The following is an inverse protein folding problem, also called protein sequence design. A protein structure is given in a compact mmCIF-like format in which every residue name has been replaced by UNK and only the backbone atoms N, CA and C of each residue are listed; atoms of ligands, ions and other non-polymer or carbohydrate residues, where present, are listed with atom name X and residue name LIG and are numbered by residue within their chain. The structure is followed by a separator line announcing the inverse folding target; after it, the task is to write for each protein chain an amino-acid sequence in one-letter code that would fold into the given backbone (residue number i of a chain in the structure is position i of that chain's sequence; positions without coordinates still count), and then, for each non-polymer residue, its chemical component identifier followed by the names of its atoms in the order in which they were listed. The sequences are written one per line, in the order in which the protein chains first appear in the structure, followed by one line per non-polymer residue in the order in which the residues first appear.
data_IF_717441943158
#
_entry.id   IF_717441943158
#
_cell.length_a   1.000
_cell.length_b   1.000
_cell.length_c   1.000
_cell.angle_alpha   90.00
_cell.angle_beta   90.00
_cell.angle_gamma   90.00
#
_symmetry.space_group_name_H-M   'P 1'
#
loop_
_entity.id
_entity.type
_entity.pdbx_description
1 polymer ?
#
# COMPACT_ATOMS: atom_id res chain seq x y z
N UNK A 1 15.58 -5.52 23.04
CA UNK A 1 14.72 -3.52 23.33
C UNK A 1 13.59 -4.02 22.96
N UNK A 2 12.05 -3.87 23.80
CA UNK A 2 10.93 -3.76 23.38
C UNK A 2 10.89 -2.19 22.10
N UNK A 3 10.14 -2.90 21.03
CA UNK A 3 10.20 -1.76 20.00
C UNK A 3 9.46 -0.68 20.60
N UNK A 4 9.59 0.89 20.89
CA UNK A 4 7.92 1.80 21.51
C UNK A 4 6.93 1.42 20.22
N UNK A 5 5.85 1.15 21.53
CA UNK A 5 4.57 1.33 20.72
C UNK A 5 4.66 2.47 19.41
N UNK A 6 4.51 2.10 18.31
CA UNK A 6 4.54 3.25 17.27
C UNK A 6 3.15 3.36 16.83
N UNK A 7 2.59 4.61 17.24
CA UNK A 7 1.49 4.75 16.70
C UNK A 7 1.57 5.85 15.09
N UNK A 8 0.13 4.92 14.54
CA UNK A 8 0.26 5.95 13.39
C UNK A 8 -0.92 6.87 13.34
N UNK A 9 -2.02 6.61 13.84
CA UNK A 9 -3.25 7.26 14.44
C UNK A 9 -3.30 8.68 15.14
N UNK A 10 -2.11 8.61 15.72
CA UNK A 10 -1.88 9.82 16.69
C UNK A 10 -2.56 11.18 16.10
N UNK A 11 -3.51 11.73 17.35
CA UNK A 11 -4.38 13.24 16.92
C UNK A 11 -5.16 13.21 16.00
N UNK A 12 -6.01 11.89 15.29
CA UNK A 12 -6.72 11.81 14.04
C UNK A 12 -7.79 11.89 14.41
N UNK A 13 -8.44 11.80 16.13
CA UNK A 13 -9.81 12.42 16.59
C UNK A 13 -9.79 14.21 16.45
N UNK A 14 -11.44 14.07 15.50
CA UNK A 14 -12.26 15.20 15.58
C UNK A 14 -11.12 15.57 14.03
N UNK A 15 -10.77 14.71 13.18
CA UNK A 15 -10.46 14.88 11.87
C UNK A 15 -11.50 15.18 10.50
N UNK A 16 -11.91 15.68 9.83
CA UNK A 16 -13.22 15.82 8.71
C UNK A 16 -12.60 14.86 7.51
N UNK A 17 -13.12 14.78 7.04
CA UNK A 17 -12.77 13.72 5.67
C UNK A 17 -14.04 13.53 5.32
N UNK A 18 -13.66 14.00 3.76
CA UNK A 18 -14.91 14.16 2.66
C UNK A 18 -14.72 12.55 1.84
N UNK A 19 -15.72 12.23 1.55
CA UNK A 19 -16.28 11.04 1.00
C UNK A 19 -17.10 10.74 -0.02
N UNK A 20 -16.42 10.24 -1.61
CA UNK A 20 -17.63 10.23 -2.83
C UNK A 20 -17.47 8.81 -3.08
N UNK A 21 -19.34 8.59 -2.87
CA UNK A 21 -19.24 7.37 -3.31
C UNK A 21 -20.29 7.45 -4.39
N UNK A 22 -20.56 6.63 -5.84
CA UNK A 22 -21.65 7.08 -7.04
C UNK A 22 -22.24 8.72 -6.99
N UNK A 23 -20.87 9.83 -6.52
CA UNK A 23 -21.31 11.23 -7.14
C UNK A 23 -21.69 12.04 -5.72
N UNK A 24 -22.17 10.73 -4.96
CA UNK A 24 -22.64 11.54 -3.72
C UNK A 24 -21.40 11.46 -2.55
N UNK A 25 -21.47 13.29 -2.92
CA UNK A 25 -20.82 13.39 -1.37
C UNK A 25 -21.46 13.31 -0.15
N UNK A 26 -20.19 12.77 1.55
CA UNK A 26 -20.42 13.24 2.31
C UNK A 26 -19.69 13.58 3.35
N UNK A 27 -19.63 14.28 4.48
CA UNK A 27 -18.59 14.56 4.94
C UNK A 27 -18.49 14.13 6.58
N UNK A 28 -17.56 13.37 7.28
CA UNK A 28 -17.73 12.86 8.32
C UNK A 28 -16.38 12.85 9.70
N UNK A 29 -16.72 13.18 10.87
CA UNK A 29 -15.97 13.61 11.25
C UNK A 29 -15.16 12.38 11.98
N UNK A 30 -14.18 11.91 12.45
CA UNK A 30 -13.68 11.04 12.82
C UNK A 30 -13.82 11.55 14.99
N UNK A 31 -14.59 9.89 15.40
CA UNK A 31 -14.79 10.26 17.25
C UNK A 31 -14.09 9.54 18.06
N UNK A 32 -13.55 8.33 18.06
CA UNK A 32 -13.10 7.05 18.18
C UNK A 32 -11.94 6.36 17.44
N UNK A 33 -11.09 6.20 17.98
CA UNK A 33 -9.95 5.04 17.60
C UNK A 33 -10.43 3.94 18.45
N UNK A 34 -11.48 3.18 17.66
CA UNK A 34 -11.76 1.82 17.97
C UNK A 34 -10.63 0.59 18.01
N UNK A 35 -9.89 0.56 16.75
CA UNK A 35 -8.75 -0.28 16.68
C UNK A 35 -7.35 0.12 15.86
N UNK A 36 -6.12 0.16 16.28
CA UNK A 36 -4.92 -0.04 15.61
C UNK A 36 -4.16 -1.33 15.20
N UNK A 37 -4.20 -1.74 14.17
CA UNK A 37 -2.94 -2.75 13.89
C UNK A 37 -2.05 -2.34 12.86
N UNK A 38 -1.00 -2.80 13.28
CA UNK A 38 -0.06 -2.64 12.20
C UNK A 38 1.20 -4.00 11.71
N UNK A 39 1.91 -3.89 10.78
CA UNK A 39 2.61 -5.03 10.95
C UNK A 39 3.96 -4.24 10.27
N UNK A 40 4.49 -4.32 11.26
CA UNK A 40 5.94 -4.18 11.29
C UNK A 40 7.24 -5.40 11.17
N UNK A 41 7.46 -6.16 9.87
CA UNK A 41 8.52 -7.23 10.33
C UNK A 41 9.71 -6.40 10.63
N UNK A 42 10.74 -7.26 11.67
CA UNK A 42 12.31 -7.39 11.15
C UNK A 42 12.72 -8.04 9.75
N UNK A 43 14.11 -7.90 9.44
CA UNK A 43 14.43 -8.25 8.63
C UNK A 43 14.27 -9.76 8.24
N UNK A 44 14.61 -10.92 9.63
CA UNK A 44 14.47 -12.20 9.94
C UNK A 44 12.71 -12.39 9.69
N UNK A 45 12.17 -12.06 10.28
CA UNK A 45 10.47 -12.47 10.62
C UNK A 45 10.40 -12.07 9.29
N UNK A 46 10.30 -10.82 8.47
CA UNK A 46 9.77 -11.09 7.15
C UNK A 46 10.58 -12.05 6.04
N UNK A 47 11.94 -12.94 6.27
CA UNK A 47 12.26 -13.67 5.44
C UNK A 47 11.37 -15.40 5.59
N UNK A 48 10.91 -15.45 7.08
CA UNK A 48 10.32 -16.53 7.42
C UNK A 48 8.43 -16.65 6.69
N UNK A 49 8.18 -15.00 6.71
CA UNK A 49 6.83 -14.36 6.67
C UNK A 49 6.32 -13.17 5.98
N UNK A 50 7.04 -13.23 4.60
CA UNK A 50 7.06 -11.84 4.00
C UNK A 50 5.26 -11.19 4.15
N UNK A 51 4.96 -10.19 4.27
CA UNK A 51 4.19 -9.18 4.71
C UNK A 51 4.03 -8.32 4.50
N UNK A 52 3.27 -7.41 3.48
CA UNK A 52 3.05 -5.46 3.68
C UNK A 52 3.37 -4.92 4.34
N UNK A 53 4.07 -3.99 5.09
CA UNK A 53 4.23 -3.59 5.84
C UNK A 53 3.00 -2.44 5.73
N UNK A 54 1.81 -1.87 6.65
CA UNK A 54 1.23 -1.65 6.80
C UNK A 54 0.70 -1.36 7.89
N UNK A 55 -0.21 -0.19 8.33
CA UNK A 55 -1.05 0.13 9.04
C UNK A 55 -2.74 0.55 8.98
N UNK A 56 -3.11 0.27 10.09
CA UNK A 56 -4.55 0.01 9.55
C UNK A 56 -5.54 0.58 10.95
N UNK A 57 -6.28 2.00 10.41
CA UNK A 57 -6.98 2.19 11.75
C UNK A 57 -8.43 1.90 11.28
N UNK A 58 -9.57 1.39 12.75
CA UNK A 58 -10.45 2.14 12.64
C UNK A 58 -11.05 2.72 13.64
N UNK A 59 -12.02 3.87 13.09
CA UNK A 59 -12.87 4.66 14.00
C UNK A 59 -14.03 4.47 13.98
N UNK A 60 -14.89 5.30 15.14
CA UNK A 60 -16.36 5.40 14.85
C UNK A 60 -16.48 7.13 14.32
N UNK A 61 -17.69 7.47 13.82
CA UNK A 61 -17.43 8.62 12.94
C UNK A 61 -18.86 8.80 12.94
N UNK A 62 -19.22 10.17 12.80
CA UNK A 62 -20.99 10.82 12.35
C UNK A 62 -20.47 12.15 11.12
N UNK A 63 -21.72 11.97 10.77
CA UNK A 63 -22.08 12.70 9.16
C UNK A 63 -22.29 14.57 10.07
N UNK A 64 -21.12 15.01 9.63
CA UNK A 64 -20.74 16.40 10.11
C UNK A 64 -21.65 17.38 10.21
N UNK A 65 -23.01 17.33 9.10
CA UNK A 65 -24.44 17.94 9.11
C UNK A 65 -25.46 17.08 9.97
N UNK A 66 -25.02 15.76 10.36
CA UNK A 66 -26.31 15.20 11.10
C UNK A 66 -25.28 14.54 12.27
N UNK A 67 -25.61 14.66 13.08
CA UNK A 67 -24.24 13.81 14.01
C UNK A 67 -25.35 12.63 14.78
N UNK A 68 -26.56 12.41 14.61
CA UNK A 68 -27.40 11.08 15.08
C UNK A 68 -27.03 10.05 13.68
N UNK A 69 -26.84 10.02 12.48
CA UNK A 69 -25.80 9.90 11.20
C UNK A 69 -24.60 9.25 11.74
N UNK A 70 -24.49 7.50 12.41
CA UNK A 70 -23.29 7.20 12.92
C UNK A 70 -22.55 6.32 12.28
N UNK A 71 -21.67 5.70 11.88
CA UNK A 71 -20.72 4.86 10.90
C UNK A 71 -19.14 4.18 11.50
N UNK A 72 -18.57 3.51 10.90
CA UNK A 72 -17.28 3.20 11.43
C UNK A 72 -16.45 3.38 9.69
N UNK A 73 -15.41 3.94 10.11
CA UNK A 73 -14.62 4.40 8.94
C UNK A 73 -13.13 3.33 9.53
N UNK A 74 -12.54 2.76 8.38
CA UNK A 74 -11.76 1.70 8.33
C UNK A 74 -10.56 2.42 7.24
N UNK A 75 -9.41 2.96 7.65
CA UNK A 75 -8.08 3.53 7.34
C UNK A 75 -6.93 2.92 6.70
N UNK A 76 -6.57 2.91 5.71
CA UNK A 76 -5.52 2.11 5.42
C UNK A 76 -4.07 2.74 5.04
N UNK A 77 -2.98 2.96 5.37
CA UNK A 77 -1.77 3.24 5.07
C UNK A 77 -1.01 2.66 4.60
N UNK A 78 -0.53 2.79 3.29
CA UNK A 78 0.12 2.22 1.98
C UNK A 78 0.36 2.83 1.58
N UNK A 79 2.17 2.71 1.21
CA UNK A 79 3.15 3.13 0.07
C UNK A 79 2.11 2.32 -1.42
N UNK A 80 1.26 3.32 -1.89
CA UNK A 80 0.49 2.70 -3.25
C UNK A 80 0.86 3.61 -4.24
N UNK A 81 0.39 3.84 -5.54
CA UNK A 81 0.14 4.53 -6.97
C UNK A 81 -0.62 4.99 -6.68
N UNK A 82 -0.89 6.54 -7.27
CA UNK A 82 -2.57 7.85 -6.58
C UNK A 82 -3.59 6.47 -6.80
N UNK A 83 -4.50 6.67 -6.53
CA UNK A 83 -5.68 5.67 -7.16
C UNK A 83 -6.48 7.22 -8.21
N UNK A 84 -6.97 6.81 -8.83
CA UNK A 84 -7.80 7.14 -10.10
C UNK A 84 -9.32 7.28 -9.98
N UNK A 85 -9.56 6.08 -10.06
CA UNK A 85 -10.92 5.51 -9.47
C UNK A 85 -11.31 4.46 -8.49
N UNK A 86 -12.18 4.07 -8.15
CA UNK A 86 -12.58 2.67 -7.63
C UNK A 86 -14.13 2.37 -8.10
N UNK A 87 -14.49 1.63 -8.47
CA UNK A 87 -15.78 0.85 -8.41
C UNK A 87 -15.98 -0.48 -7.69
N UNK A 88 -17.30 -0.65 -7.07
CA UNK A 88 -17.34 -1.81 -6.43
C UNK A 88 -18.46 -2.51 -7.30
N UNK A 89 -18.74 -3.87 -7.26
CA UNK A 89 -19.26 -4.70 -7.64
C UNK A 89 -19.91 -5.84 -7.10
N UNK A 90 -20.88 -6.27 -6.74
CA UNK A 90 -21.18 -7.61 -6.31
C UNK A 90 -21.04 -9.23 -7.09
N UNK A 91 -21.10 -9.72 -6.47
CA UNK A 91 -20.17 -11.03 -7.14
C UNK A 91 -21.60 -12.18 -7.12
N UNK A 92 -22.11 -12.87 -8.10
CA UNK A 92 -23.30 -13.44 -8.16
C UNK A 92 -22.54 -14.84 -7.18
N UNK A 93 -24.15 -15.64 -7.59
CA UNK A 93 -24.14 -16.75 -7.29
C UNK A 93 -23.17 -17.94 -7.44
N UNK A 94 -22.20 -17.62 -8.85
CA UNK A 94 -21.71 -18.05 -9.83
C UNK A 94 -20.32 -17.91 -9.11
N UNK A 95 -19.66 -16.83 -9.01
CA UNK A 95 -18.26 -16.27 -8.81
C UNK A 95 -17.34 -17.11 -7.42
N UNK A 96 -16.19 -16.65 -7.51
CA UNK A 96 -15.03 -17.63 -6.87
C UNK A 96 -15.87 -17.03 -5.08
N UNK A 97 -16.42 -15.63 -4.71
CA UNK A 97 -16.74 -15.50 -3.82
C UNK A 97 -18.52 -15.14 -3.70
N UNK A 98 -19.52 -15.83 -3.38
CA UNK A 98 -21.02 -15.92 -4.02
C UNK A 98 -21.40 -14.77 -2.53
N UNK A 99 -22.03 -14.23 -3.34
CA UNK A 99 -22.35 -12.72 -2.43
C UNK A 99 -21.27 -11.70 -1.65
N UNK A 100 -20.06 -11.72 -2.33
CA UNK A 100 -18.71 -11.02 -1.46
C UNK A 100 -18.68 -9.82 -3.09
N UNK A 101 -18.05 -8.85 -2.79
CA UNK A 101 -17.67 -7.78 -3.57
C UNK A 101 -16.28 -8.08 -4.57
N UNK A 102 -16.35 -7.00 -5.75
CA UNK A 102 -16.05 -7.11 -6.56
C UNK A 102 -15.48 -5.35 -6.33
N UNK A 103 -13.65 -5.13 -6.07
CA UNK A 103 -13.24 -4.18 -6.01
C UNK A 103 -12.30 -4.01 -7.53
N UNK A 104 -12.73 -2.90 -8.36
CA UNK A 104 -11.65 -2.26 -9.19
C UNK A 104 -10.92 -1.19 -8.94
N UNK A 105 -9.96 -0.75 -9.13
CA UNK A 105 -8.74 0.09 -8.32
C UNK A 105 -8.23 0.38 -9.73
N UNK A 106 -8.75 1.88 -10.12
CA UNK A 106 -8.04 2.52 -11.25
C UNK A 106 -7.08 3.13 -11.26
N UNK A 107 -5.52 2.66 -10.97
CA UNK A 107 -4.56 3.51 -10.11
C UNK A 107 -3.54 4.05 -11.42
N UNK A 108 -2.86 5.24 -10.72
CA UNK A 108 -2.02 5.78 -11.96
C UNK A 108 -0.91 4.72 -12.36
N UNK A 109 -0.46 4.64 -13.50
CA UNK A 109 0.47 3.84 -13.95
C UNK A 109 1.87 4.53 -13.72
N UNK A 110 2.82 4.38 -12.99
CA UNK A 110 3.88 4.88 -12.67
C UNK A 110 4.80 4.66 -13.77
N UNK A 111 5.94 5.79 -14.36
CA UNK A 111 6.35 6.21 -15.49
C UNK A 111 7.51 5.23 -14.97
N UNK A 112 8.33 4.68 -16.19
CA UNK A 112 9.61 3.57 -16.25
C UNK A 112 9.21 2.48 -17.13
N UNK A 113 9.61 1.39 -16.91
CA UNK A 113 9.61 0.05 -17.19
C UNK A 113 9.18 -0.92 -16.59
N UNK A 114 8.43 -1.60 -16.50
CA UNK A 114 7.94 -2.66 -15.92
C UNK A 114 9.25 -3.80 -15.90
N UNK A 115 9.77 -4.28 -15.21
CA UNK A 115 10.76 -5.05 -15.09
C UNK A 115 9.82 -6.77 -15.21
N UNK A 116 10.73 -7.73 -15.78
CA UNK A 116 10.34 -8.79 -15.57
C UNK A 116 12.53 -9.78 -16.05
N UNK A 117 12.11 -11.03 -15.53
CA UNK A 117 13.21 -11.41 -15.75
C UNK A 117 13.86 -11.48 -16.97
N UNK A 118 13.23 -11.78 -18.50
CA UNK A 118 13.41 -11.60 -19.51
C UNK A 118 14.14 -10.04 -20.01
N UNK A 119 13.47 -9.09 -19.54
CA UNK A 119 13.73 -7.31 -19.83
C UNK A 119 14.91 -7.76 -18.96
N UNK A 120 15.32 -7.82 -17.62
CA UNK A 120 16.68 -7.53 -16.94
C UNK A 120 16.98 -8.23 -17.54
N UNK A 121 17.23 -9.29 -17.67
CA UNK A 121 18.48 -10.40 -17.92
C UNK A 121 18.91 -10.40 -19.60
N UNK A 122 18.07 -9.45 -20.23
CA UNK A 122 18.30 -9.15 -21.89
C UNK A 122 18.69 -7.28 -21.60
N UNK A 123 19.31 -6.73 -20.99
CA UNK A 123 20.01 -5.68 -20.39
C UNK A 123 21.44 -5.49 -20.41
N UNK A 124 22.12 -4.37 -20.90
CA UNK A 124 23.81 -4.35 -20.32
C UNK A 124 24.07 -4.78 -18.74
N UNK A 125 25.34 -4.92 -18.53
CA UNK A 125 25.49 -5.35 -17.52
C UNK A 125 25.52 -4.00 -16.76
N UNK A 126 26.20 -3.06 -17.11
CA UNK A 126 26.23 -1.90 -16.78
C UNK A 126 24.86 -1.13 -16.19
N UNK A 127 23.83 -1.39 -17.48
CA UNK A 127 22.03 -1.29 -16.95
C UNK A 127 21.86 -1.96 -15.58
N UNK A 128 22.33 -3.44 -15.61
CA UNK A 128 21.66 -4.38 -14.63
C UNK A 128 21.97 -3.61 -13.21
N UNK A 129 23.39 -3.46 -13.13
CA UNK A 129 24.15 -2.79 -11.56
C UNK A 129 23.81 -1.47 -11.13
N UNK A 130 23.50 -0.42 -12.16
CA UNK A 130 22.64 0.53 -12.44
C UNK A 130 21.15 0.30 -11.28
N UNK A 131 20.34 -0.61 -11.73
CA UNK A 131 19.08 -1.36 -11.40
C UNK A 131 19.35 -1.69 -9.84
N UNK A 132 20.39 -2.76 -9.59
CA UNK A 132 20.53 -3.08 -8.38
C UNK A 132 20.85 -2.36 -7.34
N UNK A 133 21.70 -0.90 -8.03
CA UNK A 133 22.41 -0.14 -6.74
C UNK A 133 21.39 1.09 -6.39
N UNK A 134 20.16 1.11 -7.34
CA UNK A 134 18.47 1.94 -7.31
C UNK A 134 17.98 1.25 -6.10
N UNK A 135 18.00 -0.07 -6.22
CA UNK A 135 16.83 -1.03 -5.83
C UNK A 135 17.72 -1.18 -4.25
N UNK A 136 19.00 -1.30 -4.45
CA UNK A 136 19.40 -1.62 -2.45
C UNK A 136 19.35 -0.35 -2.09
N UNK A 137 19.48 1.23 -2.51
CA UNK A 137 19.18 2.72 -1.98
C UNK A 137 17.98 2.42 -1.27
N UNK A 138 16.58 2.22 -2.34
CA UNK A 138 15.00 2.83 -2.44
C UNK A 138 14.92 1.54 -0.95
N UNK A 139 15.58 0.32 -0.98
CA UNK A 139 15.33 -1.10 0.06
C UNK A 139 15.53 0.17 1.68
N UNK A 140 17.11 0.14 1.55
CA UNK A 140 17.42 1.05 2.79
C UNK A 140 17.10 2.22 3.21
N UNK A 141 16.17 2.97 2.23
CA UNK A 141 15.59 3.83 2.67
C UNK A 141 14.54 3.77 3.37
N UNK A 142 13.62 2.51 2.98
CA UNK A 142 12.20 2.27 3.62
C UNK A 142 12.42 1.74 4.91
N UNK A 143 13.63 0.99 5.16
CA UNK A 143 13.91 0.16 6.07
C UNK A 143 14.71 1.24 7.48
N UNK A 144 14.77 2.31 7.05
CA UNK A 144 15.66 3.55 8.06
C UNK A 144 13.96 3.88 8.39
N UNK A 145 12.95 4.09 7.28
CA UNK A 145 11.66 4.56 8.21
C UNK A 145 11.05 3.62 8.32
N UNK A 146 11.33 2.75 9.26
CA UNK A 146 10.54 1.19 9.51
C UNK A 146 10.00 0.47 8.82
N UNK A 147 9.58 0.82 7.24
CA UNK A 147 9.14 -0.10 6.48
C UNK A 147 10.11 -1.03 5.45
N UNK A 148 9.27 -2.20 5.33
CA UNK A 148 10.12 -3.35 4.43
C UNK A 148 9.04 -3.64 2.64
N UNK A 149 9.61 -3.23 1.68
CA UNK A 149 8.80 -3.48 0.56
C UNK A 149 9.10 -4.98 0.97
N UNK A 150 7.69 -5.38 0.91
CA UNK A 150 7.42 -6.97 1.02
C UNK A 150 8.00 -7.11 -0.74
N UNK A 151 7.70 -6.62 -1.70
CA UNK A 151 7.17 -7.45 -3.15
C UNK A 151 8.50 -6.94 -4.40
N UNK A 152 9.49 -7.91 -3.99
CA UNK A 152 10.70 -7.99 -4.28
C UNK A 152 10.80 -9.29 -5.63
N UNK A 153 9.40 -9.61 -6.20
CA UNK A 153 9.35 -10.42 -7.13
C UNK A 153 9.28 -9.47 -8.28
N UNK A 154 10.15 -9.29 -9.42
CA UNK A 154 10.77 -8.61 -10.68
C UNK A 154 9.74 -7.98 -11.21
N UNK A 155 8.73 -8.42 -11.50
CA UNK A 155 7.28 -8.43 -11.91
C UNK A 155 6.89 -7.58 -11.50
N UNK A 156 6.99 -6.94 -10.06
CA UNK A 156 6.59 -5.47 -9.57
C UNK A 156 7.40 -4.52 -9.48
N UNK A 157 8.74 -4.64 -9.88
CA UNK A 157 9.85 -3.29 -10.06
C UNK A 157 9.40 -3.05 -11.30
N UNK A 158 9.31 -1.23 -11.37
CA UNK A 158 9.30 -0.37 -12.26
C UNK A 158 10.72 0.18 -11.92
N UNK A 159 11.91 0.34 -13.16
CA UNK A 159 12.61 1.10 -13.37
C UNK A 159 12.34 2.04 -14.35
N UNK A 160 12.23 3.44 -13.89
CA UNK A 160 12.92 4.66 -14.51
C UNK A 160 14.00 5.29 -14.62
N UNK A 161 14.33 4.73 -16.26
CA UNK A 161 15.81 5.12 -16.49
C UNK A 161 15.95 6.58 -16.36
N UNK A 162 15.21 7.28 -16.32
CA UNK A 162 15.45 9.05 -16.25
C UNK A 162 16.01 8.99 -15.07
N UNK A 163 14.99 9.16 -14.29
CA UNK A 163 15.53 9.80 -12.75
C UNK A 163 16.39 7.91 -11.80
N UNK A 164 16.84 7.83 -12.56
CA UNK A 164 17.51 6.42 -12.23
C UNK A 164 17.11 6.08 -10.84
N UNK A 165 15.74 5.63 -11.07
CA UNK A 165 14.82 5.10 -9.48
C UNK A 165 13.95 3.85 -9.68
N UNK A 166 13.66 3.15 -8.68
CA UNK A 166 13.09 1.68 -8.83
C UNK A 166 11.38 1.88 -8.06
N UNK A 167 10.88 1.34 -8.30
CA UNK A 167 8.94 1.91 -7.84
C UNK A 167 8.71 0.26 -7.33
N UNK A 168 7.85 0.33 -6.70
CA UNK A 168 6.86 -1.23 -6.74
C UNK A 168 5.82 -1.06 -6.82
N UNK A 169 4.89 -1.69 -7.83
CA UNK A 169 3.69 -1.23 -8.56
C UNK A 169 2.35 -1.12 -7.72
N UNK A 170 2.80 -2.33 -6.70
CA UNK A 170 1.52 -3.14 -6.03
C UNK A 170 1.44 -3.17 -4.57
N UNK A 171 2.31 -2.12 -3.79
CA UNK A 171 2.54 -1.95 -2.43
C UNK A 171 3.09 -3.80 -1.94
N UNK A 172 4.26 -3.59 -2.19
CA UNK A 172 5.44 -4.79 -1.64
C UNK A 172 4.97 -6.01 -0.63
N UNK A 173 4.55 -7.07 -0.99
CA UNK A 173 5.33 -8.40 -0.98
C UNK A 173 5.84 -9.51 -2.05
N UNK A 174 7.64 -10.11 -1.53
CA UNK A 174 8.31 -11.11 -1.46
C UNK A 174 9.49 -11.01 -2.49
N UNK A 175 10.48 -11.30 -1.86
CA UNK A 175 11.64 -12.81 -2.54
C UNK A 175 12.95 -11.89 -3.07
N UNK A 176 13.77 -12.91 -2.52
CA UNK A 176 15.39 -12.16 -2.49
C UNK A 176 15.51 -12.81 -4.39
N UNK A 177 15.82 -11.85 -5.20
CA UNK A 177 16.86 -12.51 -6.30
C UNK A 177 17.93 -11.66 -5.77
N UNK A 178 18.46 -12.85 -5.58
CA UNK A 178 20.15 -12.49 -6.14
C UNK A 178 19.94 -12.23 -7.73
N UNK A 179 19.83 -10.56 -8.06
CA UNK A 179 19.82 -10.34 -8.94
C UNK A 179 21.74 -10.63 -9.11
#
# INVERSE_FOLDING_TARGET
MYDDEKEFFVGWESRVIDLHVDHIASTWVLDEKLAELYHQHTAYEHHLRPRTAAAYGTFSCHELHEPSSEAIIKVFMHSAPKLLHMEQNEQDHTGPVPGGFLFYLLIQRPPGQYLNHEIFWGMAEQDRWTIRRAFKQAWLDCVSSGFKPAMSAIENLIWDAEKRKIMDCLGSSKGAAEI
#
